data_IF_356054994209
#
_entry.id   IF_356054994209
#
_cell.length_a   1.000
_cell.length_b   1.000
_cell.length_c   1.000
_cell.angle_alpha   90.00
_cell.angle_beta   90.00
_cell.angle_gamma   90.00
#
_symmetry.space_group_name_H-M   'P 1'
#
loop_
_entity.id
_entity.type
_entity.pdbx_description
1 polymer ?
#
# COMPACT_ATOMS: atom_id res chain seq x y z
N UNK A 1 1.85 97.90 -35.70
CA UNK A 1 2.32 96.49 -34.87
C UNK A 1 1.06 97.16 -33.51
N UNK A 2 0.23 96.64 -33.08
CA UNK A 2 -0.10 95.05 -32.57
C UNK A 2 -0.12 95.21 -30.60
N UNK A 3 -0.86 96.24 -30.28
CA UNK A 3 -2.25 95.84 -29.55
C UNK A 3 -2.62 94.46 -29.35
N UNK A 4 -3.13 94.05 -28.27
CA UNK A 4 -3.66 94.54 -27.01
C UNK A 4 -3.19 93.55 -25.98
N UNK A 5 -3.46 94.04 -24.17
CA UNK A 5 -3.63 93.16 -23.28
C UNK A 5 -4.92 92.15 -22.94
N UNK A 6 -4.91 91.24 -22.33
CA UNK A 6 -6.69 90.85 -22.25
C UNK A 6 -5.97 89.28 -21.02
N UNK A 7 -6.16 90.01 -19.88
CA UNK A 7 -5.95 88.53 -18.79
C UNK A 7 -7.96 87.88 -19.26
N UNK A 8 -7.76 86.67 -19.36
CA UNK A 8 -8.89 85.77 -19.41
C UNK A 8 -9.27 84.32 -18.74
N UNK A 9 -9.59 83.77 -18.14
CA UNK A 9 -10.20 82.98 -17.17
C UNK A 9 -10.64 82.01 -17.92
N UNK A 10 -10.67 80.89 -17.73
CA UNK A 10 -11.25 79.44 -18.42
C UNK A 10 -10.94 78.31 -16.99
N UNK A 11 -11.78 78.13 -16.22
CA UNK A 11 -12.47 76.50 -15.67
C UNK A 11 -12.52 75.68 -17.03
N UNK A 12 -12.29 74.15 -16.71
CA UNK A 12 -12.81 73.20 -17.50
C UNK A 12 -12.15 71.83 -16.68
N UNK A 13 -13.04 71.23 -16.65
CA UNK A 13 -13.08 70.18 -16.23
C UNK A 13 -12.22 68.80 -15.58
N UNK A 14 -12.77 68.69 -14.50
CA UNK A 14 -12.54 67.39 -13.69
C UNK A 14 -12.60 65.93 -14.25
N UNK A 15 -11.48 65.09 -14.40
CA UNK A 15 -11.32 63.84 -14.82
C UNK A 15 -10.99 63.10 -13.78
N UNK A 16 -11.50 62.62 -12.49
CA UNK A 16 -10.86 61.44 -12.34
C UNK A 16 -10.95 60.29 -12.68
N UNK A 17 -9.38 59.84 -13.15
CA UNK A 17 -9.56 58.96 -13.57
C UNK A 17 -8.93 58.23 -12.03
N UNK A 18 -10.21 57.41 -11.74
CA UNK A 18 -9.68 56.69 -10.66
C UNK A 18 -9.43 54.86 -11.75
N UNK A 19 -7.90 55.03 -11.39
CA UNK A 19 -7.28 53.57 -11.74
C UNK A 19 -8.16 52.52 -11.15
N UNK A 20 -8.98 52.25 -11.21
CA UNK A 20 -9.63 50.50 -10.88
C UNK A 20 -8.41 49.73 -11.46
N UNK A 21 -7.08 49.57 -10.56
CA UNK A 21 -6.23 48.16 -10.65
C UNK A 21 -7.57 47.27 -10.52
N UNK A 22 -8.19 46.59 -11.37
CA UNK A 22 -8.25 45.17 -11.79
C UNK A 22 -7.43 44.35 -10.76
N UNK A 23 -6.93 44.40 -9.81
CA UNK A 23 -6.97 42.99 -9.16
C UNK A 23 -7.59 42.17 -10.00
N UNK A 24 -6.26 41.02 -10.43
CA UNK A 24 -6.35 39.52 -10.83
C UNK A 24 -7.01 39.12 -9.96
N UNK A 25 -8.25 38.65 -9.58
CA UNK A 25 -8.88 38.13 -8.61
C UNK A 25 -8.65 36.59 -9.41
N UNK A 26 -7.12 36.18 -8.68
CA UNK A 26 -6.55 34.67 -8.71
C UNK A 26 -7.66 34.55 -7.93
N UNK A 27 -8.52 33.63 -7.90
CA UNK A 27 -9.80 33.62 -7.67
C UNK A 27 -8.92 32.18 -6.42
N UNK A 28 -8.59 32.65 -4.98
CA UNK A 28 -8.50 32.17 -3.86
C UNK A 28 -8.91 30.65 -4.22
N UNK A 29 -8.25 29.69 -4.56
CA UNK A 29 -8.19 27.99 -4.55
C UNK A 29 -7.99 27.57 -3.37
N UNK A 30 -8.82 28.23 -2.52
CA UNK A 30 -8.84 27.69 -1.13
C UNK A 30 -9.97 27.17 -1.28
N UNK A 31 -10.65 26.43 -2.05
CA UNK A 31 -11.39 25.30 -2.47
C UNK A 31 -11.25 23.92 -1.37
N UNK A 32 -11.80 23.49 -0.64
CA UNK A 32 -11.75 22.46 0.20
C UNK A 32 -10.60 21.61 -0.10
N UNK A 33 -9.45 21.19 0.02
CA UNK A 33 -8.69 20.72 -0.53
C UNK A 33 -9.35 19.32 -1.65
N UNK A 34 -9.13 19.79 -2.72
CA UNK A 34 -9.43 19.05 -3.70
C UNK A 34 -9.40 17.47 -3.46
N UNK A 35 -9.83 16.64 -3.59
CA UNK A 35 -9.64 14.97 -3.26
C UNK A 35 -9.38 13.75 -4.89
N UNK A 36 -9.15 13.45 -4.66
CA UNK A 36 -9.08 12.44 -5.80
C UNK A 36 -8.07 10.97 -5.49
N UNK A 37 -8.69 10.26 -6.96
CA UNK A 37 -8.58 8.68 -6.18
C UNK A 37 -6.82 8.02 -6.80
N UNK A 38 -6.83 7.03 -6.63
CA UNK A 38 -5.48 6.30 -6.85
C UNK A 38 -5.63 4.78 -6.54
N UNK A 39 -5.44 4.14 -7.20
CA UNK A 39 -5.18 2.58 -7.71
C UNK A 39 -3.99 2.09 -7.45
N UNK A 40 -3.88 0.86 -6.30
CA UNK A 40 -2.80 0.36 -6.10
C UNK A 40 -2.79 -1.28 -7.21
N UNK A 41 -1.97 -1.48 -7.94
CA UNK A 41 -1.72 -2.75 -8.46
C UNK A 41 -0.47 -3.76 -8.26
N UNK A 42 -0.94 -4.85 -7.56
CA UNK A 42 -0.21 -6.36 -7.19
C UNK A 42 -0.74 -7.16 -8.12
N UNK A 43 1.71 -7.42 -8.29
CA UNK A 43 1.02 -8.90 -8.84
C UNK A 43 2.78 -9.42 -8.64
N UNK A 44 2.04 -10.85 -7.98
CA UNK A 44 3.05 -11.37 -7.69
C UNK A 44 3.76 -12.47 -8.30
N UNK A 45 5.19 -12.72 -8.24
CA UNK A 45 5.85 -13.23 -8.87
C UNK A 45 7.68 -13.44 -8.10
N UNK A 46 8.16 -13.71 -9.01
CA UNK A 46 9.65 -13.94 -8.45
C UNK A 46 10.87 -13.63 -10.06
N UNK A 47 12.22 -13.02 -8.73
CA UNK A 47 13.03 -11.82 -9.40
C UNK A 47 12.55 -10.78 -9.85
N UNK A 48 11.39 -10.34 -8.70
CA UNK A 48 10.93 -8.39 -9.56
C UNK A 48 10.39 -9.26 -10.92
N UNK A 49 9.90 -10.33 -11.21
CA UNK A 49 8.59 -10.81 -12.18
C UNK A 49 7.41 -11.23 -11.71
N UNK A 50 6.60 -10.56 -12.42
CA UNK A 50 5.19 -11.15 -12.33
C UNK A 50 5.02 -12.49 -12.58
N UNK A 51 3.73 -12.61 -12.80
CA UNK A 51 3.41 -14.04 -13.59
C UNK A 51 3.18 -15.38 -12.92
N UNK A 52 3.00 -15.42 -11.63
CA UNK A 52 2.95 -16.45 -10.79
C UNK A 52 1.47 -16.88 -10.76
N UNK A 53 1.51 -18.40 -11.47
CA UNK A 53 0.59 -19.33 -11.65
C UNK A 53 0.41 -20.78 -10.53
N UNK A 54 -0.72 -20.26 -9.83
CA UNK A 54 -0.43 -20.79 -8.48
C UNK A 54 -0.76 -22.73 -9.27
N UNK A 55 0.19 -23.89 -7.75
CA UNK A 55 0.14 -24.94 -8.78
C UNK A 55 0.48 -25.52 -10.45
N UNK A 56 1.79 -24.41 -10.64
CA UNK A 56 2.21 -24.45 -11.78
C UNK A 56 3.72 -23.99 -11.80
N UNK A 57 3.92 -22.96 -11.07
CA UNK A 57 5.15 -22.15 -10.81
C UNK A 57 5.79 -22.66 -9.85
N UNK A 58 7.24 -22.95 -10.61
CA UNK A 58 7.94 -24.24 -9.65
C UNK A 58 9.24 -22.64 -9.87
N UNK A 59 9.87 -22.46 -8.10
CA UNK A 59 10.88 -21.68 -7.65
C UNK A 59 11.62 -22.34 -7.09
N UNK A 60 13.24 -22.35 -7.50
CA UNK A 60 14.32 -23.06 -6.28
C UNK A 60 14.60 -22.13 -5.43
N UNK A 61 15.23 -22.17 -4.12
CA UNK A 61 15.55 -20.96 -3.46
C UNK A 61 17.18 -21.18 -3.34
N UNK A 62 17.54 -20.32 -2.70
CA UNK A 62 18.98 -19.76 -2.76
C UNK A 62 19.58 -20.74 -2.19
N UNK A 63 18.93 -22.25 -0.82
CA UNK A 63 19.53 -23.20 -0.44
C UNK A 63 19.04 -24.50 -1.18
N UNK A 64 18.88 -24.70 -2.62
CA UNK A 64 18.63 -25.57 -3.64
C UNK A 64 17.02 -26.33 -3.46
N UNK A 65 16.14 -25.62 -2.71
CA UNK A 65 15.21 -26.23 -1.84
C UNK A 65 13.94 -25.83 -3.33
N UNK A 66 13.80 -26.76 -3.81
CA UNK A 66 11.72 -26.50 -5.06
C UNK A 66 10.82 -26.25 -4.12
N UNK A 67 9.97 -25.21 -4.68
CA UNK A 67 9.09 -25.04 -4.13
C UNK A 67 7.96 -24.53 -5.23
N UNK A 68 6.24 -24.99 -4.76
CA UNK A 68 5.09 -24.40 -5.75
C UNK A 68 4.25 -24.38 -4.55
N UNK A 69 3.60 -22.59 -5.32
CA UNK A 69 2.61 -22.11 -4.27
C UNK A 69 1.31 -22.59 -4.78
N UNK A 70 0.18 -22.98 -3.68
CA UNK A 70 -1.35 -23.50 -4.08
C UNK A 70 -2.18 -22.38 -3.59
N UNK A 71 -1.10 -21.38 -3.07
CA UNK A 71 -1.80 -20.35 -2.15
C UNK A 71 -1.33 -19.07 -1.69
N UNK A 72 -1.25 -17.85 -2.05
CA UNK A 72 -0.48 -17.17 -1.82
C UNK A 72 -2.01 -15.86 -1.31
N UNK A 73 -1.69 -15.39 -0.24
CA UNK A 73 -2.11 -14.33 0.64
C UNK A 73 -1.59 -13.07 1.16
N UNK A 74 -1.85 -11.85 0.98
CA UNK A 74 -1.36 -11.32 1.96
C UNK A 74 -2.19 -10.01 2.54
N UNK A 75 -2.33 -9.64 4.05
CA UNK A 75 -2.97 -8.39 4.51
C UNK A 75 -1.94 -7.21 4.09
N UNK A 76 -2.44 -6.00 3.36
CA UNK A 76 -2.55 -4.75 3.37
C UNK A 76 -2.75 -3.89 3.72
N UNK A 77 -2.63 -3.06 4.78
CA UNK A 77 -3.25 -2.21 5.86
C UNK A 77 -2.20 -0.93 6.30
N UNK A 78 -3.00 0.32 6.80
CA UNK A 78 -1.70 1.41 7.02
C UNK A 78 -1.64 1.75 6.04
N UNK A 79 -2.22 2.63 4.71
CA UNK A 79 -1.55 2.88 3.79
C UNK A 79 -0.87 4.30 4.33
N UNK A 80 0.29 4.68 3.95
CA UNK A 80 0.71 6.22 3.73
C UNK A 80 0.58 6.71 2.54
N UNK A 81 0.52 7.98 1.82
CA UNK A 81 1.13 8.64 0.95
C UNK A 81 2.02 9.86 1.01
N UNK A 82 3.48 9.92 0.39
CA UNK A 82 4.71 10.95 1.25
C UNK A 82 4.67 11.83 -0.02
N UNK A 83 4.85 12.77 0.00
CA UNK A 83 4.66 13.95 -0.96
C UNK A 83 5.97 14.22 -0.97
N UNK A 84 5.94 15.15 -2.11
CA UNK A 84 7.67 16.02 -2.31
C UNK A 84 8.28 16.82 -1.20
N UNK A 85 7.58 17.19 -0.61
CA UNK A 85 8.06 17.92 1.18
C UNK A 85 7.60 17.07 2.07
N UNK A 86 7.80 15.43 2.22
CA UNK A 86 7.93 15.15 3.52
C UNK A 86 7.24 14.81 4.06
N UNK A 87 5.71 15.34 3.09
CA UNK A 87 4.29 15.22 4.38
C UNK A 87 3.68 13.87 4.03
N UNK A 88 3.02 13.33 5.08
CA UNK A 88 2.55 12.43 5.09
C UNK A 88 0.96 11.90 5.15
N UNK A 89 0.30 11.65 3.56
CA UNK A 89 -1.07 11.75 4.06
C UNK A 89 -1.23 10.35 4.54
N UNK A 90 -1.93 9.92 5.33
CA UNK A 90 -2.12 8.39 6.40
C UNK A 90 -3.46 8.06 5.95
N UNK A 91 -3.93 6.89 4.69
CA UNK A 91 -4.83 6.45 4.45
C UNK A 91 -5.79 5.54 5.28
N UNK A 92 -7.17 6.13 6.31
CA UNK A 92 -7.58 5.53 7.33
C UNK A 92 -6.68 4.86 8.00
N UNK A 93 -5.54 5.13 8.39
CA UNK A 93 -4.75 4.61 9.71
C UNK A 93 -5.31 4.31 10.90
N UNK A 94 -4.60 2.92 10.92
CA UNK A 94 -5.58 1.89 12.28
C UNK A 94 -7.00 1.42 12.05
N UNK A 95 -7.77 1.95 10.92
CA UNK A 95 -8.95 1.31 10.94
C UNK A 95 -9.60 0.12 9.52
N UNK A 96 -8.76 -0.99 10.01
CA UNK A 96 -9.20 -2.02 8.90
C UNK A 96 -10.57 -2.23 8.34
N UNK A 97 -11.65 -2.00 8.75
CA UNK A 97 -12.75 -1.49 8.05
C UNK A 97 -12.81 -0.82 6.49
N UNK A 98 -12.11 0.08 6.55
CA UNK A 98 -11.98 1.34 5.50
C UNK A 98 -10.46 1.26 5.31
N UNK A 99 -9.23 0.55 5.79
CA UNK A 99 -7.64 0.94 5.12
C UNK A 99 -7.23 -0.58 4.91
N UNK A 100 -7.97 -1.62 5.14
CA UNK A 100 -6.77 -2.83 5.07
C UNK A 100 -7.56 -3.74 3.66
N UNK A 101 -7.05 -4.41 3.02
CA UNK A 101 -7.19 -5.20 1.86
C UNK A 101 -6.30 -6.41 2.12
N UNK A 102 -6.91 -7.35 1.54
CA UNK A 102 -6.58 -8.74 1.10
C UNK A 102 -6.17 -8.84 -0.35
N UNK A 103 -5.01 -9.09 -0.37
CA UNK A 103 -4.27 -9.42 -1.85
C UNK A 103 -4.23 -10.79 -1.51
N UNK A 104 -5.06 -11.43 -2.54
CA UNK A 104 -5.44 -12.65 -2.79
C UNK A 104 -5.33 -13.45 -4.30
N UNK A 105 -3.84 -13.93 -4.60
CA UNK A 105 -3.57 -14.20 -5.96
C UNK A 105 -4.56 -14.87 -6.98
N UNK A 106 -6.06 -16.01 -6.22
CA UNK A 106 -6.70 -16.73 -6.72
C UNK A 106 -7.78 -15.21 -7.35
N UNK A 107 -7.77 -14.22 -6.77
CA UNK A 107 -9.05 -13.13 -7.45
C UNK A 107 -8.25 -12.16 -8.50
N UNK A 108 -6.43 -12.90 -8.58
CA UNK A 108 -5.98 -12.01 -9.74
C UNK A 108 -6.43 -11.82 -11.51
N UNK A 109 -6.83 -10.98 -11.83
CA UNK A 109 -7.11 -10.79 -13.04
C UNK A 109 -6.03 -10.12 -14.41
N UNK A 110 -5.70 -11.27 -15.33
CA UNK A 110 -4.17 -11.43 -15.75
C UNK A 110 -3.17 -10.84 -14.87
N UNK A 111 -2.89 -11.46 -13.74
CA UNK A 111 -1.40 -11.29 -13.30
C UNK A 111 -2.02 -10.60 -11.76
N UNK A 112 -3.01 -9.67 -11.80
CA UNK A 112 -2.86 -8.40 -11.56
C UNK A 112 -4.27 -8.35 -10.37
N UNK A 113 -3.69 -7.76 -8.59
CA UNK A 113 -4.74 -7.58 -7.68
C UNK A 113 -5.19 -6.15 -7.82
N UNK A 114 -6.00 -5.11 -7.70
CA UNK A 114 -6.83 -4.18 -7.51
C UNK A 114 -7.29 -3.66 -6.51
N UNK A 115 -6.48 -3.07 -6.02
CA UNK A 115 -7.14 -2.13 -4.87
C UNK A 115 -7.35 -0.14 -4.89
N UNK A 116 -8.53 -0.24 -5.03
CA UNK A 116 -8.52 1.24 -5.16
C UNK A 116 -8.65 1.97 -3.72
N UNK A 117 -7.80 3.18 -3.51
CA UNK A 117 -7.92 4.02 -2.37
C UNK A 117 -8.93 5.51 -2.80
N UNK A 118 -10.06 5.79 -2.63
CA UNK A 118 -10.55 6.84 -2.80
C UNK A 118 -10.75 8.12 -2.14
N UNK A 119 -11.00 9.60 -2.45
CA UNK A 119 -10.62 10.73 -1.16
C UNK A 119 -9.37 10.93 -1.06
N UNK A 120 -8.25 10.64 -1.85
CA UNK A 120 -6.83 11.06 -1.75
C UNK A 120 -6.52 12.66 -2.02
N UNK A 121 -5.58 13.00 -0.64
CA UNK A 121 -5.77 14.56 -1.37
C UNK A 121 -4.83 14.99 -2.81
N UNK A 122 -5.86 16.05 -3.62
CA UNK A 122 -4.37 16.21 -4.48
C UNK A 122 -3.09 16.81 -4.30
N UNK A 123 -2.06 16.02 -4.75
CA UNK A 123 -0.78 16.16 -4.25
C UNK A 123 -0.12 14.99 -5.45
N UNK A 124 1.15 15.46 -5.43
CA UNK A 124 2.30 14.97 -5.94
C UNK A 124 2.99 13.89 -4.66
N UNK A 125 3.02 12.81 -4.81
CA UNK A 125 3.31 11.53 -4.18
C UNK A 125 4.75 11.25 -4.85
N UNK A 126 5.87 10.98 -3.86
CA UNK A 126 6.96 10.22 -4.28
C UNK A 126 7.66 9.24 -3.46
N UNK A 127 6.57 8.32 -2.08
CA UNK A 127 6.49 7.40 -1.47
C UNK A 127 5.72 6.67 -1.43
N UNK A 128 5.33 5.90 -1.13
CA UNK A 128 4.01 4.70 -0.45
C UNK A 128 4.74 4.10 0.45
N UNK A 129 4.06 3.93 1.79
CA UNK A 129 4.04 3.12 2.86
C UNK A 129 2.78 2.02 3.17
N UNK A 130 3.24 0.90 3.26
CA UNK A 130 2.20 -0.41 3.40
C UNK A 130 2.62 -1.17 4.36
N UNK A 131 1.63 -1.29 5.44
CA UNK A 131 1.73 -2.33 6.45
C UNK A 131 1.07 -3.39 5.55
N UNK A 132 2.60 -4.42 6.55
CA UNK A 132 1.90 -5.74 5.97
C UNK A 132 1.42 -6.45 7.30
N UNK A 133 0.31 -6.71 7.48
CA UNK A 133 -0.91 -7.58 8.65
C UNK A 133 -1.39 -6.59 8.79
N UNK A 134 -1.66 -6.73 10.25
CA UNK A 134 -2.82 -5.45 11.02
C UNK A 134 -2.10 -5.29 12.48
N UNK A 135 -1.42 -3.94 12.64
CA UNK A 135 -1.04 -3.73 13.57
C UNK A 135 -2.00 -3.93 15.46
N UNK A 136 -1.33 -3.73 16.17
CA UNK A 136 -1.95 -3.94 17.62
C UNK A 136 -2.59 -2.79 17.66
N UNK A 137 -2.50 -1.51 17.24
CA UNK A 137 -3.32 -0.53 17.46
C UNK A 137 -4.67 -0.35 16.94
N UNK A 138 -4.46 -1.24 15.86
CA UNK A 138 -5.86 -1.45 14.55
C UNK A 138 -6.20 -2.55 15.38
N UNK A 139 -5.52 -3.69 15.93
CA UNK A 139 -6.19 -4.62 16.60
C UNK A 139 -7.28 -4.75 17.84
N UNK A 140 -6.73 -3.56 18.80
CA UNK A 140 -7.51 -3.41 19.68
C UNK A 140 -8.19 -2.59 20.29
N UNK A 141 -8.93 -2.04 18.55
CA UNK A 141 -9.77 -1.03 18.43
C UNK A 141 -11.24 -2.34 18.80
N UNK A 142 -11.00 -3.65 18.77
CA UNK A 142 -11.97 -4.50 19.30
C UNK A 142 -13.12 -4.09 17.75
N UNK A 143 -14.19 -4.60 17.66
CA UNK A 143 -15.48 -4.45 17.05
C UNK A 143 -15.35 -3.39 16.38
N UNK A 144 -15.20 -2.04 17.24
CA UNK A 144 -15.55 -0.48 16.32
C UNK A 144 -14.09 -0.22 15.36
N UNK A 145 -14.65 -0.75 13.87
CA UNK A 145 -13.09 -0.55 13.04
C UNK A 145 -12.60 -1.90 12.25
N UNK A 146 -13.30 -2.94 12.96
CA UNK A 146 -12.61 -4.06 12.17
C UNK A 146 -13.78 -5.27 11.48
N UNK A 147 -15.21 -5.03 12.49
CA UNK A 147 -16.20 -6.27 11.99
C UNK A 147 -15.95 -6.17 10.71
N UNK A 148 -15.80 -5.13 9.49
CA UNK A 148 -16.34 -5.84 8.15
C UNK A 148 -15.15 -6.08 7.87
N UNK A 149 -13.68 -6.29 7.73
CA UNK A 149 -12.62 -6.47 7.67
C UNK A 149 -12.69 -8.09 8.39
N UNK A 150 -13.02 -8.07 9.41
CA UNK A 150 -12.92 -9.52 10.32
C UNK A 150 -13.69 -10.28 9.54
N UNK A 151 -15.07 -10.32 8.69
CA UNK A 151 -16.33 -11.04 8.13
C UNK A 151 -15.32 -11.48 6.86
N UNK A 152 -14.84 -10.09 6.49
CA UNK A 152 -13.89 -10.50 4.56
C UNK A 152 -12.72 -11.65 5.22
N UNK A 153 -11.97 -11.16 6.03
CA UNK A 153 -11.00 -12.42 6.37
C UNK A 153 -10.95 -13.56 6.91
N UNK A 154 -12.40 -13.86 7.61
CA UNK A 154 -13.33 -15.05 7.71
C UNK A 154 -13.30 -15.81 6.70
N UNK A 155 -13.95 -15.16 5.46
CA UNK A 155 -14.73 -15.57 3.89
C UNK A 155 -12.86 -15.87 3.24
N UNK A 156 -12.13 -15.17 3.02
CA UNK A 156 -10.50 -14.99 2.39
C UNK A 156 -10.17 -16.60 3.08
N UNK A 157 -10.24 -16.68 4.36
CA UNK A 157 -9.23 -17.54 5.95
C UNK A 157 -8.21 -16.74 6.11
N UNK A 158 -8.25 -15.65 5.74
CA UNK A 158 -7.16 -14.71 6.73
C UNK A 158 -7.91 -14.49 8.18
N UNK A 159 -8.48 -15.15 9.22
CA UNK A 159 -8.49 -14.82 10.51
C UNK A 159 -8.49 -16.55 10.96
N UNK A 160 -7.80 -16.85 12.68
CA UNK A 160 -7.80 -18.00 12.70
C UNK A 160 -9.18 -18.65 13.07
N UNK A 161 -8.91 -19.74 13.17
CA UNK A 161 -11.10 -19.88 13.78
C UNK A 161 -10.55 -20.87 14.76
N UNK A 162 -9.50 -20.52 15.30
CA UNK A 162 -8.96 -20.97 17.04
C UNK A 162 -8.85 -20.18 18.16
N UNK A 163 -8.83 -18.78 17.41
CA UNK A 163 -8.16 -17.79 18.16
C UNK A 163 -8.74 -16.38 17.75
N UNK A 164 -8.81 -15.15 17.97
CA UNK A 164 -8.98 -14.03 18.02
C UNK A 164 -7.72 -13.62 17.84
N UNK A 165 -7.76 -13.36 16.23
CA UNK A 165 -6.19 -12.82 15.35
C UNK A 165 -5.98 -12.89 13.93
N UNK A 166 -5.78 -12.20 13.18
CA UNK A 166 -5.60 -12.10 11.59
C UNK A 166 -4.56 -13.04 11.26
N UNK A 167 -4.74 -13.52 9.89
CA UNK A 167 -3.11 -14.00 9.47
C UNK A 167 -2.71 -13.28 8.60
N UNK A 168 -1.69 -12.65 8.72
CA UNK A 168 -1.05 -11.28 8.04
C UNK A 168 -0.52 -11.97 6.76
N UNK A 169 0.50 -12.70 6.24
CA UNK A 169 0.78 -13.56 4.89
C UNK A 169 0.19 -15.04 4.93
N UNK A 170 -0.16 -16.04 4.27
CA UNK A 170 -0.32 -16.98 4.03
C UNK A 170 -0.11 -17.56 2.89
N UNK A 171 0.91 -18.91 2.87
CA UNK A 171 1.55 -19.47 1.87
C UNK A 171 1.50 -20.80 1.79
N UNK A 172 0.93 -21.28 1.06
CA UNK A 172 0.61 -22.60 1.31
C UNK A 172 0.94 -23.55 -0.16
N UNK A 173 1.64 -24.93 0.20
CA UNK A 173 1.81 -25.79 -1.72
C UNK A 173 3.13 -26.38 -1.32
N UNK A 174 3.78 -26.83 -2.24
CA UNK A 174 4.43 -28.09 -1.85
C UNK A 174 6.10 -27.91 -2.23
N UNK A 175 6.42 -28.28 -0.98
CA UNK A 175 8.44 -28.25 -1.42
C UNK A 175 8.78 -29.73 -1.71
N UNK A 176 10.41 -29.83 -2.12
CA UNK A 176 11.50 -30.83 -1.95
C UNK A 176 12.48 -30.39 -2.65
N UNK A 177 13.47 -31.00 -2.71
CA UNK A 177 14.63 -31.20 -3.47
C UNK A 177 14.65 -32.02 -4.85
N UNK A 178 14.10 -32.99 -5.20
CA UNK A 178 14.41 -33.58 -6.44
C UNK A 178 13.25 -33.56 -6.72
N UNK A 179 11.71 -33.67 -5.77
CA UNK A 179 10.65 -33.58 -6.44
C UNK A 179 10.06 -32.97 -5.69
N UNK A 180 8.55 -32.03 -5.63
CA UNK A 180 7.31 -31.28 -5.29
C UNK A 180 6.26 -32.31 -4.40
N UNK A 181 6.94 -33.25 -3.35
CA UNK A 181 6.07 -34.00 -2.79
C UNK A 181 5.94 -34.00 -1.89
N UNK A 182 6.16 -32.62 -1.18
CA UNK A 182 5.65 -33.12 0.50
C UNK A 182 4.77 -31.25 0.58
N UNK A 183 3.74 -31.27 1.36
CA UNK A 183 3.01 -30.26 1.89
C UNK A 183 3.55 -29.38 2.37
N UNK A 184 3.29 -27.69 2.76
CA UNK A 184 3.52 -26.73 3.50
C UNK A 184 2.39 -25.79 3.57
N UNK A 185 2.04 -25.38 4.81
CA UNK A 185 1.22 -24.33 5.10
C UNK A 185 2.18 -23.71 6.12
N UNK A 186 2.71 -22.24 5.50
CA UNK A 186 2.93 -21.40 6.32
C UNK A 186 2.37 -20.04 6.55
N UNK A 187 1.20 -19.54 7.75
CA UNK A 187 0.56 -18.84 8.01
C UNK A 187 0.82 -17.56 9.23
N UNK A 188 1.96 -16.82 8.72
CA UNK A 188 2.18 -15.09 9.65
C UNK A 188 1.38 -14.82 10.09
N UNK A 189 1.20 -14.49 11.18
CA UNK A 189 0.16 -13.27 12.17
C UNK A 189 0.34 -13.38 13.39
N UNK A 190 -0.92 -13.09 14.18
CA UNK A 190 -0.62 -12.30 15.30
C UNK A 190 -2.44 -13.05 15.82
N UNK A 191 -2.28 -12.78 17.04
CA UNK A 191 -3.58 -13.63 18.30
C UNK A 191 -3.94 -12.84 19.24
N UNK A 192 -4.64 -11.97 19.80
CA UNK A 192 -4.76 -11.39 20.85
C UNK A 192 -4.11 -10.02 21.19
N UNK A 193 -3.42 -9.47 22.14
CA UNK A 193 -3.02 -8.32 22.94
C UNK A 193 -1.67 -9.06 22.13
N UNK A 194 -0.21 -8.97 21.85
CA UNK A 194 1.10 -9.66 21.34
C UNK A 194 2.01 -9.28 23.13
N UNK A 195 1.30 -8.51 23.27
CA UNK A 195 2.59 -7.72 24.58
C UNK A 195 2.10 -8.53 25.76
N UNK A 196 0.61 -8.47 26.13
CA UNK A 196 -0.15 -9.46 27.01
C UNK A 196 -0.09 -11.12 27.08
N UNK A 197 0.17 -11.57 25.65
CA UNK A 197 0.29 -13.16 25.76
C UNK A 197 2.04 -13.33 25.53
N UNK A 198 3.13 -12.34 25.15
CA UNK A 198 4.64 -12.32 25.53
C UNK A 198 5.01 -13.08 24.06
N UNK A 199 3.86 -12.81 23.12
CA UNK A 199 4.31 -13.22 21.85
C UNK A 199 5.37 -12.21 20.75
N UNK A 200 5.72 -12.27 19.85
CA UNK A 200 6.57 -11.69 18.85
C UNK A 200 5.47 -10.82 18.17
N UNK A 201 5.19 -9.45 17.97
CA UNK A 201 4.39 -8.34 16.76
C UNK A 201 5.12 -8.65 15.55
N UNK A 202 4.08 -9.56 14.37
CA UNK A 202 4.38 -9.71 13.21
C UNK A 202 3.81 -8.57 12.17
N UNK A 203 3.51 -7.89 12.13
CA UNK A 203 3.00 -6.30 11.83
C UNK A 203 4.49 -5.48 11.04
N UNK A 204 4.41 -5.61 9.71
CA UNK A 204 5.87 -4.60 9.44
C UNK A 204 5.54 -3.53 8.78
N UNK A 205 6.03 -2.88 8.50
CA UNK A 205 5.92 -0.66 7.96
C UNK A 205 6.65 -1.53 6.79
N UNK A 206 6.83 -1.13 4.95
CA UNK A 206 7.48 -1.27 4.04
C UNK A 206 6.94 0.13 3.39
N UNK A 207 8.27 0.58 3.14
CA UNK A 207 8.25 2.17 2.59
C UNK A 207 8.77 1.94 1.07
N UNK A 208 7.94 2.31 0.20
CA UNK A 208 8.40 2.37 -1.31
C UNK A 208 8.47 3.88 -2.32
N UNK A 209 10.30 3.87 -2.61
CA UNK A 209 10.53 5.09 -3.79
C UNK A 209 9.20 4.57 -4.78
N UNK A 210 8.43 5.73 -5.21
CA UNK A 210 8.18 5.57 -7.00
C UNK A 210 9.45 6.62 -7.89
N UNK A 211 9.41 5.39 -9.02
CA UNK A 211 10.15 5.88 -9.76
C UNK A 211 9.61 7.51 -10.34
N UNK A 212 8.61 7.47 -10.81
CA UNK A 212 7.80 8.26 -11.22
C UNK A 212 6.45 8.98 -9.82
N UNK A 213 5.99 10.49 -9.48
CA UNK A 213 5.56 10.56 -8.94
C UNK A 213 4.53 10.27 -9.34
N UNK A 214 3.34 9.96 -7.85
CA UNK A 214 1.64 9.69 -8.85
C UNK A 214 1.04 10.92 -8.05
N UNK A 215 0.68 11.71 -9.29
CA UNK A 215 -0.19 12.53 -9.37
C UNK A 215 -1.33 12.24 -9.03
N UNK A 216 -2.06 12.73 -8.05
CA UNK A 216 -3.15 13.35 -7.61
C UNK A 216 -3.79 14.48 -7.91
N UNK A 217 -5.29 13.93 -8.99
CA UNK A 217 -5.75 15.49 -8.82
C UNK A 217 -7.61 14.46 -9.00
N UNK A 218 -8.64 16.11 -9.37
CA UNK A 218 -9.77 15.36 -9.63
C UNK A 218 -9.75 14.77 -10.96
N UNK A 219 -9.05 15.00 -12.04
CA UNK A 219 -8.95 14.32 -13.31
C UNK A 219 -7.93 13.30 -13.37
N UNK A 220 -7.15 13.25 -12.46
CA UNK A 220 -5.96 12.17 -12.81
C UNK A 220 -5.46 11.32 -11.48
N UNK A 221 -6.20 10.17 -12.04
CA UNK A 221 -6.28 8.85 -11.19
C UNK A 221 -4.99 8.04 -11.19
N UNK A 222 -3.64 8.12 -11.04
CA UNK A 222 -2.69 7.62 -10.89
C UNK A 222 -2.85 6.19 -10.23
N UNK A 223 -2.37 5.05 -11.31
CA UNK A 223 -2.06 3.94 -10.73
C UNK A 223 -0.64 3.38 -10.49
N UNK A 224 -0.16 2.89 -9.55
CA UNK A 224 1.10 1.96 -8.72
C UNK A 224 1.23 1.10 -9.12
N UNK A 225 2.32 0.32 -10.49
CA UNK A 225 2.49 -1.44 -10.28
C UNK A 225 3.36 -1.30 -8.99
N UNK A 226 2.89 -2.60 -8.26
CA UNK A 226 3.58 -2.94 -7.17
C UNK A 226 4.41 -4.27 -7.50
N UNK A 227 5.38 -4.93 -7.57
CA UNK A 227 5.90 -6.05 -8.04
C UNK A 227 5.95 -6.84 -6.75
N UNK A 228 5.31 -7.99 -6.06
CA UNK A 228 5.80 -8.66 -4.97
C UNK A 228 7.00 -9.81 -5.22
N UNK A 229 8.13 -9.71 -4.97
CA UNK A 229 8.76 -10.57 -5.20
C UNK A 229 9.06 -11.78 -3.75
N UNK A 230 8.19 -13.73 -4.40
CA UNK A 230 7.95 -14.43 -3.56
C UNK A 230 9.58 -15.28 -3.09
N UNK A 231 10.68 -14.52 -3.75
CA UNK A 231 11.52 -15.23 -3.71
C UNK A 231 11.77 -15.04 -2.08
N UNK A 232 11.49 -13.49 -1.88
CA UNK A 232 12.05 -13.43 -0.25
C UNK A 232 11.69 -14.74 0.31
N UNK A 233 10.21 -15.08 0.13
CA UNK A 233 10.15 -16.09 1.64
C UNK A 233 11.06 -17.24 1.81
N UNK A 234 12.02 -18.07 0.96
CA UNK A 234 12.77 -18.73 1.15
C UNK A 234 14.46 -18.34 1.18
N UNK A 235 14.64 -17.23 -0.09
CA UNK A 235 15.66 -16.98 -0.30
C UNK A 235 15.58 -15.45 -0.25
N UNK A 236 15.44 -14.82 0.67
CA UNK A 236 15.31 -13.30 1.56
C UNK A 236 16.48 -13.61 2.54
N UNK A 237 17.15 -12.32 2.99
CA UNK A 237 18.10 -11.75 3.72
C UNK A 237 18.71 -13.10 4.80
N UNK A 238 17.56 -13.67 5.48
CA UNK A 238 17.75 -14.96 5.85
C UNK A 238 17.20 -15.90 5.10
N UNK A 239 18.22 -16.87 4.59
CA UNK A 239 18.01 -18.07 3.51
C UNK A 239 17.28 -19.26 4.95
N UNK A 240 16.11 -19.35 4.93
CA UNK A 240 15.04 -20.63 5.03
C UNK A 240 15.19 -21.66 4.20
N UNK A 241 15.01 -22.79 5.07
CA UNK A 241 14.81 -24.02 4.59
C UNK A 241 13.68 -24.71 5.39
N UNK A 242 13.05 -25.55 4.47
CA UNK A 242 11.62 -26.33 4.98
C UNK A 242 11.99 -27.44 5.10
N UNK A 243 11.35 -28.51 6.24
CA UNK A 243 11.46 -29.59 6.65
C UNK A 243 9.79 -29.99 7.70
N UNK A 244 10.41 -30.80 8.11
CA UNK A 244 8.76 -31.47 9.22
C UNK A 244 8.65 -30.84 10.67
N UNK A 245 9.77 -30.20 10.83
CA UNK A 245 9.60 -28.98 11.77
C UNK A 245 9.09 -27.62 11.62
N UNK A 246 9.23 -27.16 10.40
CA UNK A 246 8.80 -25.68 9.84
C UNK A 246 7.61 -25.72 8.99
N UNK A 247 7.74 -26.75 8.08
CA UNK A 247 6.49 -26.36 7.07
C UNK A 247 5.27 -26.30 7.46
N UNK A 248 4.64 -26.33 8.42
CA UNK A 248 2.54 -26.31 9.17
C UNK A 248 3.17 -25.17 9.76
N UNK A 249 3.79 -24.48 10.26
CA UNK A 249 3.94 -23.20 11.39
C UNK A 249 3.04 -22.08 10.80
N UNK A 250 2.18 -21.95 12.09
CA UNK A 250 1.41 -21.04 12.11
C UNK A 250 1.20 -19.92 13.06
N UNK A 251 0.77 -18.79 13.20
CA UNK A 251 0.57 -17.65 14.24
C UNK A 251 2.33 -16.84 14.09
N UNK A 252 3.36 -17.02 15.00
CA UNK A 252 4.44 -15.93 15.59
C UNK A 252 5.34 -16.95 16.42
N UNK A 253 5.88 -18.04 16.13
CA UNK A 253 6.54 -18.71 15.91
C UNK A 253 8.30 -17.85 15.46
N UNK A 254 9.43 -18.54 15.67
CA UNK A 254 11.03 -17.82 15.45
C UNK A 254 10.79 -17.76 13.99
N UNK A 255 10.47 -18.77 13.04
CA UNK A 255 10.54 -19.23 11.69
C UNK A 255 9.47 -18.10 10.75
N UNK A 256 8.48 -18.09 11.67
CA UNK A 256 7.17 -16.86 10.89
C UNK A 256 7.83 -15.69 11.00
N UNK A 257 8.18 -15.77 12.34
CA UNK A 257 8.85 -14.18 12.24
C UNK A 257 10.31 -14.36 11.37
N UNK A 258 11.24 -15.21 10.83
CA UNK A 258 12.05 -15.05 10.08
C UNK A 258 11.09 -14.35 8.50
N UNK A 259 10.13 -15.64 7.97
CA UNK A 259 9.46 -15.65 7.12
C UNK A 259 9.33 -14.21 6.85
N UNK A 260 8.33 -13.45 7.88
CA UNK A 260 7.99 -11.92 8.06
C UNK A 260 8.77 -10.75 7.94
N UNK A 261 9.80 -11.20 8.46
CA UNK A 261 11.42 -9.97 8.56
C UNK A 261 11.70 -9.84 6.71
N UNK A 262 12.01 -11.07 6.13
CA UNK A 262 12.69 -11.44 4.60
C UNK A 262 11.15 -10.86 4.28
N UNK A 263 10.04 -10.96 4.20
CA UNK A 263 9.23 -10.58 3.08
C UNK A 263 8.61 -8.99 3.05
N UNK A 264 9.58 -8.17 3.82
CA UNK A 264 9.68 -6.96 4.23
C UNK A 264 10.34 -6.55 3.24
N UNK A 265 10.87 -7.10 2.51
CA UNK A 265 12.09 -6.56 1.08
C UNK A 265 11.12 -7.10 -0.44
N UNK A 266 9.90 -7.53 0.13
CA UNK A 266 9.28 -8.30 -1.39
C UNK A 266 8.40 -7.46 -2.48
N UNK A 267 8.15 -6.13 -1.77
CA UNK A 267 7.56 -5.18 -2.87
C UNK A 267 8.43 -4.45 -3.32
N UNK A 268 8.60 -4.15 -4.78
CA UNK A 268 8.94 -3.01 -5.63
C UNK A 268 7.74 -2.50 -6.64
N UNK A 269 8.20 -0.92 -6.17
CA UNK A 269 6.98 -0.29 -7.36
C UNK A 269 8.34 -0.37 -9.02
N UNK A 270 7.33 -1.08 -9.66
CA UNK A 270 7.98 -1.08 -10.99
C UNK A 270 7.56 0.12 -12.40
N UNK A 271 6.46 0.98 -11.88
CA UNK A 271 6.24 2.09 -12.25
C UNK A 271 4.50 2.49 -11.88
N UNK A 272 4.42 4.12 -12.25
CA UNK A 272 3.57 4.56 -11.72
C UNK A 272 2.85 5.14 -12.89
N UNK A 273 1.66 4.99 -13.53
CA UNK A 273 0.52 5.62 -14.76
C UNK A 273 0.07 6.72 -13.69
N UNK A 274 0.25 7.91 -14.64
CA UNK A 274 -0.60 9.07 -14.46
C UNK A 274 -1.40 9.57 -15.68
N UNK A 275 -2.95 8.62 -15.71
CA UNK A 275 -3.73 8.63 -16.61
C UNK A 275 -5.07 9.28 -15.90
#
# INVERSE_FOLDING_TARGET
MKIYKFLSLSLIAFSFFTFISCRSNDEDDSSAEAKGNLQLKFENGFNNLGDIVLNQTTQTSSQGQKHQFSNIKYVISNISLIDENENEFKYHENNPDKGAFIIDQADAIAGIVYVNLNEIPKNNYKKIKLGLGISQNAYLLGQDGQAEFWNKAKQKGMSWSWAAGYVFVKLEGKYGINSLDTEFMNHTGNMGNVTANGTPDLYREITLNLPTTARVTNQITPSIHILADLNQYLSGETPLFLNSTNNMMMGSSQHLVNVTDNLTKMFKVDHVHND
#
